data_IF_708240551729
#
_entry.id   IF_708240551729
#
_cell.length_a   1.000
_cell.length_b   1.000
_cell.length_c   1.000
_cell.angle_alpha   90.00
_cell.angle_beta   90.00
_cell.angle_gamma   90.00
#
_symmetry.space_group_name_H-M   'P 1'
#
loop_
_entity.id
_entity.type
_entity.pdbx_description
1 polymer ?
#
# COMPACT_ATOMS: atom_id res chain seq x y z
N UNK A 1 -6.59 10.26 -14.57
CA UNK A 1 -5.54 10.26 -13.53
C UNK A 1 -5.24 12.08 -13.25
N UNK A 2 -5.56 12.40 -12.21
CA UNK A 2 -4.99 14.24 -12.12
C UNK A 2 -4.44 14.67 -10.96
N UNK A 3 -3.53 15.30 -10.58
CA UNK A 3 -3.48 15.83 -9.48
C UNK A 3 -4.44 16.81 -9.18
N UNK A 4 -4.21 16.62 -7.69
CA UNK A 4 -5.08 18.26 -7.00
C UNK A 4 -4.95 18.54 -5.50
N UNK A 5 -5.38 19.84 -5.50
CA UNK A 5 -5.28 19.86 -3.82
C UNK A 5 -6.58 19.75 -2.71
N UNK A 6 -6.34 18.86 -2.00
CA UNK A 6 -8.01 18.66 -1.40
C UNK A 6 -7.15 19.31 0.59
N UNK A 7 -8.49 19.49 1.07
CA UNK A 7 -8.12 19.71 2.17
C UNK A 7 -8.67 18.99 3.17
N UNK A 8 -8.29 18.91 4.38
CA UNK A 8 -8.27 18.04 5.43
C UNK A 8 -9.60 18.60 6.41
N UNK A 9 -10.05 18.31 7.24
CA UNK A 9 -11.17 19.03 8.17
C UNK A 9 -11.00 20.21 9.09
N UNK A 10 -9.42 20.23 9.15
CA UNK A 10 -8.80 21.90 9.90
C UNK A 10 -8.21 22.47 8.42
N UNK A 11 -9.23 22.32 7.30
CA UNK A 11 -8.85 23.33 6.09
C UNK A 11 -7.14 23.23 5.45
N UNK A 12 -6.56 22.55 6.26
CA UNK A 12 -4.85 22.19 5.57
C UNK A 12 -5.28 21.50 4.37
N UNK A 13 -4.10 21.79 3.12
CA UNK A 13 -4.19 21.27 1.90
C UNK A 13 -2.91 20.04 1.95
N UNK A 14 -3.34 18.88 1.19
CA UNK A 14 -2.77 17.98 0.78
C UNK A 14 -2.97 17.87 -0.54
N UNK A 15 -1.55 17.37 -1.25
CA UNK A 15 -1.26 17.23 -2.72
C UNK A 15 -1.74 15.63 -3.09
N UNK A 16 -2.72 15.24 -3.57
CA UNK A 16 -2.99 14.32 -3.81
C UNK A 16 -2.97 13.74 -5.32
N UNK A 17 -2.71 12.51 -6.10
CA UNK A 17 -3.02 12.38 -7.52
C UNK A 17 -4.89 11.20 -7.32
N UNK A 18 -5.42 11.72 -8.05
CA UNK A 18 -6.59 11.21 -7.68
C UNK A 18 -7.08 10.35 -9.05
N UNK A 19 -7.54 8.71 -9.36
CA UNK A 19 -8.20 8.15 -9.91
C UNK A 19 -10.02 8.30 -9.66
N UNK A 20 -9.89 8.78 -10.91
CA UNK A 20 -11.98 8.11 -10.85
C UNK A 20 -12.20 6.56 -10.47
N UNK A 21 -13.46 5.97 -10.01
CA UNK A 21 -13.82 4.69 -10.27
C UNK A 21 -13.47 3.77 -11.50
N UNK A 22 -13.89 4.52 -12.62
CA UNK A 22 -13.87 4.50 -14.21
C UNK A 22 -12.60 3.90 -14.62
N UNK A 23 -11.45 4.87 -14.31
CA UNK A 23 -10.39 4.79 -14.74
C UNK A 23 -9.71 3.41 -13.90
N UNK A 24 -9.79 3.76 -12.84
CA UNK A 24 -9.54 1.86 -12.03
C UNK A 24 -10.11 0.57 -12.40
N UNK A 25 -11.55 0.81 -12.69
CA UNK A 25 -11.97 -0.52 -13.37
C UNK A 25 -11.27 -0.51 -15.09
N UNK A 26 -11.32 0.46 -15.65
CA UNK A 26 -10.20 0.40 -17.44
C UNK A 26 -9.50 -0.40 -16.65
N UNK A 27 -8.24 -0.28 -15.63
CA UNK A 27 -6.77 -0.59 -15.61
C UNK A 27 -6.46 -1.49 -14.68
N UNK A 28 -7.63 -2.34 -14.00
CA UNK A 28 -7.50 -3.19 -12.72
C UNK A 28 -8.82 -4.32 -13.09
N UNK A 29 -9.28 -3.51 -13.71
CA UNK A 29 -10.98 -4.76 -13.58
C UNK A 29 -11.76 -4.59 -12.48
N UNK A 30 -12.97 -4.74 -13.17
CA UNK A 30 -14.19 -4.44 -12.35
C UNK A 30 -14.41 -4.82 -10.87
N UNK A 31 -13.65 -6.05 -10.69
CA UNK A 31 -13.75 -6.36 -9.67
C UNK A 31 -12.76 -6.66 -8.65
N UNK A 32 -11.57 -5.29 -8.97
CA UNK A 32 -10.37 -5.20 -8.10
C UNK A 32 -11.06 -4.20 -6.63
N UNK A 33 -10.26 -4.85 -5.60
CA UNK A 33 -11.16 -4.96 -4.34
C UNK A 33 -11.21 -3.00 -3.87
N UNK A 34 -9.99 -2.22 -4.59
CA UNK A 34 -9.88 -0.86 -4.19
C UNK A 34 -11.30 -0.06 -4.77
N UNK A 35 -11.84 -0.93 -5.75
CA UNK A 35 -13.16 -0.09 -6.01
C UNK A 35 -14.54 -0.03 -5.05
N UNK A 36 -14.14 -0.72 -4.06
CA UNK A 36 -15.28 -0.83 -3.22
C UNK A 36 -14.79 -1.13 -1.60
N UNK A 37 -15.95 0.50 -1.00
CA UNK A 37 -15.42 0.69 0.78
C UNK A 37 -16.99 0.35 1.40
N UNK A 38 -16.82 -0.55 2.54
CA UNK A 38 -18.30 -0.76 3.15
C UNK A 38 -19.12 -0.88 1.98
N UNK A 39 -18.94 -2.23 1.56
CA UNK A 39 -19.76 -2.22 0.46
C UNK A 39 -20.66 -0.97 -0.86
N UNK A 40 -20.18 0.28 -0.45
CA UNK A 40 -20.11 0.95 -1.80
C UNK A 40 -19.34 0.99 -2.29
N UNK A 41 -19.46 1.55 -4.05
CA UNK A 41 -18.23 1.85 -4.98
C UNK A 41 -17.75 3.38 -4.82
N UNK A 42 -16.48 3.43 -4.79
CA UNK A 42 -16.10 4.89 -4.76
C UNK A 42 -16.82 5.25 -6.05
N UNK A 43 -16.04 6.86 -5.87
CA UNK A 43 -15.96 7.53 -7.31
C UNK A 43 -14.83 8.03 -7.81
N UNK A 44 -13.88 8.19 -6.09
CA UNK A 44 -12.87 8.73 -6.70
C UNK A 44 -11.75 7.99 -5.18
N UNK A 45 -10.45 7.51 -5.92
CA UNK A 45 -9.57 7.25 -4.72
C UNK A 45 -8.48 8.47 -5.21
N UNK A 46 -7.93 9.08 -3.79
CA UNK A 46 -7.06 10.70 -3.53
C UNK A 46 -6.10 9.65 -3.10
N UNK A 47 -4.73 9.08 -4.10
CA UNK A 47 -3.04 9.17 -2.61
C UNK A 47 -2.53 10.29 -2.60
N UNK A 48 -2.41 10.22 -1.28
CA UNK A 48 -1.32 11.38 -1.32
C UNK A 48 0.08 11.35 -2.13
N UNK A 49 0.18 12.00 -2.90
CA UNK A 49 0.87 12.13 -3.98
C UNK A 49 2.79 11.89 -3.39
N UNK A 50 2.94 12.17 -2.18
CA UNK A 50 3.93 12.28 -1.17
C UNK A 50 4.22 11.28 -0.22
N UNK A 51 5.26 10.71 0.16
CA UNK A 51 4.93 10.15 1.53
C UNK A 51 4.69 11.51 2.43
N UNK A 52 4.08 10.57 3.73
CA UNK A 52 3.80 11.72 4.90
C UNK A 52 4.73 12.96 5.26
N UNK A 53 4.79 13.75 5.42
CA UNK A 53 5.59 14.25 6.63
C UNK A 53 4.23 15.42 7.73
N UNK A 54 4.77 15.21 8.78
CA UNK A 54 4.24 15.80 10.31
C UNK A 54 4.67 16.88 10.28
N UNK A 55 2.95 17.42 10.99
CA UNK A 55 2.71 19.10 10.46
C UNK A 55 2.05 19.11 11.98
N UNK A 56 2.34 19.45 13.28
CA UNK A 56 1.44 19.99 14.05
C UNK A 56 0.73 18.64 14.49
N UNK A 57 1.03 17.46 14.47
CA UNK A 57 1.02 16.26 14.93
C UNK A 57 -0.25 15.47 13.93
N UNK A 58 -0.06 16.22 12.50
CA UNK A 58 -0.77 15.32 12.01
C UNK A 58 0.02 15.50 10.21
N UNK A 59 -0.26 14.22 9.70
CA UNK A 59 0.62 13.61 8.32
C UNK A 59 0.15 14.65 7.02
N UNK A 60 0.80 15.08 6.35
CA UNK A 60 0.54 15.74 4.84
C UNK A 60 1.40 15.15 3.98
N UNK A 61 0.84 15.61 2.58
CA UNK A 61 1.41 15.04 1.46
C UNK A 61 2.00 16.42 1.11
N UNK A 62 2.93 16.64 1.13
CA UNK A 62 3.68 17.70 0.69
C UNK A 62 5.09 17.39 -0.10
N UNK A 63 5.59 18.00 -1.06
CA UNK A 63 7.23 18.27 -1.40
C UNK A 63 8.27 18.33 -0.78
N UNK A 64 9.86 18.06 -0.71
CA UNK A 64 10.38 18.39 -0.20
C UNK A 64 10.43 18.75 1.05
N UNK A 65 9.77 18.22 1.63
CA UNK A 65 9.77 17.94 3.41
C UNK A 65 10.64 16.54 4.01
N UNK A 66 10.69 16.99 5.19
CA UNK A 66 11.52 15.90 5.79
C UNK A 66 10.32 14.35 5.78
N UNK A 67 10.42 13.28 5.39
CA UNK A 67 9.32 12.12 5.52
C UNK A 67 8.98 12.00 6.97
N UNK A 68 8.29 11.40 7.67
CA UNK A 68 7.52 11.29 9.00
C UNK A 68 8.61 9.98 8.59
N UNK A 69 8.86 9.78 10.22
CA UNK A 69 8.76 8.11 10.85
C UNK A 69 9.03 8.07 11.99
N UNK A 70 9.68 7.02 12.89
CA UNK A 70 9.26 6.45 14.23
C UNK A 70 8.10 6.33 14.36
N UNK A 71 7.05 6.33 13.70
CA UNK A 71 5.96 5.76 14.25
C UNK A 71 4.65 4.69 14.04
N UNK A 72 4.58 3.48 15.20
CA UNK A 72 4.42 2.78 14.81
C UNK A 72 2.82 2.36 13.78
N UNK A 73 2.25 1.24 13.44
CA UNK A 73 1.19 1.07 12.29
C UNK A 73 0.00 1.55 12.91
N UNK A 74 -0.17 1.51 14.15
CA UNK A 74 -1.61 2.20 15.11
C UNK A 74 -1.41 3.84 14.89
N UNK A 75 -0.29 4.13 15.39
CA UNK A 75 -0.15 5.57 15.21
C UNK A 75 -0.50 5.77 13.47
N UNK A 76 0.39 5.52 12.79
CA UNK A 76 0.35 5.32 11.45
C UNK A 76 -0.97 6.13 11.00
N UNK A 77 -2.43 4.76 11.27
CA UNK A 77 -3.06 4.83 10.78
C UNK A 77 -3.94 5.28 11.75
N UNK A 78 -4.12 6.19 12.74
CA UNK A 78 -4.69 6.80 13.85
C UNK A 78 -4.53 8.38 13.38
N UNK A 79 -3.54 9.03 12.64
CA UNK A 79 -3.21 10.03 12.44
C UNK A 79 -3.49 10.19 11.26
N UNK A 80 -3.56 9.32 10.14
CA UNK A 80 -4.72 9.58 8.85
C UNK A 80 -6.00 9.98 9.10
N UNK A 81 -6.77 8.72 10.19
CA UNK A 81 -7.81 9.26 10.35
C UNK A 81 -8.17 10.39 11.00
N UNK A 82 -7.19 11.12 11.81
CA UNK A 82 -7.76 11.82 12.34
C UNK A 82 -7.98 12.71 11.85
N UNK A 83 -7.20 13.73 9.93
CA UNK A 83 -7.72 14.73 9.06
C UNK A 83 -8.99 14.43 8.87
N UNK A 84 -10.01 13.64 8.95
CA UNK A 84 -11.40 13.64 8.90
C UNK A 84 -12.09 12.39 8.25
N UNK A 85 -13.09 12.45 8.11
CA UNK A 85 -13.85 11.60 7.30
C UNK A 85 -12.97 11.25 5.82
N UNK A 86 -12.80 10.14 5.48
CA UNK A 86 -12.55 9.55 4.47
C UNK A 86 -11.21 9.55 4.17
N UNK A 87 -10.14 10.17 4.86
CA UNK A 87 -8.45 9.95 5.61
C UNK A 87 -8.34 8.58 5.68
N UNK A 88 -7.53 7.98 5.69
CA UNK A 88 -6.81 6.81 6.29
C UNK A 88 -5.66 6.46 5.66
N UNK A 89 -4.74 5.91 6.58
CA UNK A 89 -4.21 4.84 5.76
C UNK A 89 -4.13 4.35 4.63
N UNK A 90 -2.64 4.60 3.75
CA UNK A 90 -2.74 3.95 2.45
C UNK A 90 -3.29 2.58 2.54
N UNK A 91 -3.70 1.95 1.70
CA UNK A 91 -4.66 0.21 2.12
C UNK A 91 -3.54 -0.47 1.11
N UNK A 92 -3.51 -1.58 1.28
CA UNK A 92 -3.13 -3.07 0.76
C UNK A 92 -3.31 -2.76 -0.73
N UNK A 93 -4.87 -2.73 -0.87
CA UNK A 93 -5.76 -2.81 -2.03
C UNK A 93 -5.46 -1.01 -3.26
N UNK A 94 -4.75 -0.12 -2.22
CA UNK A 94 -4.56 0.94 -2.93
C UNK A 94 -3.27 0.88 -3.15
N UNK A 95 -2.28 0.34 -2.69
CA UNK A 95 -0.87 -0.11 -3.10
C UNK A 95 -0.55 -1.00 -4.14
N UNK A 96 -1.55 -1.73 -4.38
CA UNK A 96 -1.46 -2.82 -5.07
C UNK A 96 -1.94 -2.02 -6.42
N UNK A 97 -2.94 -0.97 -6.82
CA UNK A 97 -3.37 -0.64 -7.74
C UNK A 97 -2.25 0.46 -8.47
N UNK A 98 -1.65 1.07 -7.67
CA UNK A 98 -0.62 1.20 -8.20
C UNK A 98 0.79 0.36 -8.76
N UNK A 99 0.80 -0.52 -8.24
CA UNK A 99 1.79 -0.99 -8.14
C UNK A 99 1.39 -1.92 -9.92
N UNK A 100 0.35 -2.32 -9.66
CA UNK A 100 -0.24 -3.04 -10.99
C UNK A 100 -0.36 -2.10 -12.40
N UNK A 101 -0.33 -0.67 -11.55
CA UNK A 101 -0.75 0.19 -13.17
C UNK A 101 0.37 0.44 -13.22
N UNK A 102 1.61 0.41 -12.99
CA UNK A 102 2.50 0.62 -13.28
C UNK A 102 3.79 -0.58 -13.88
N UNK A 103 3.19 -1.53 -13.50
CA UNK A 103 3.10 -2.97 -14.13
C UNK A 103 2.70 -2.73 -15.20
N UNK A 104 1.29 -2.65 -15.49
CA UNK A 104 0.91 -2.99 -16.91
C UNK A 104 1.53 -1.73 -18.01
N UNK A 105 2.12 -0.71 -17.37
CA UNK A 105 2.01 0.64 -18.13
C UNK A 105 3.89 1.10 -18.83
N UNK A 106 4.58 -0.16 -17.75
CA UNK A 106 5.99 -0.37 -17.88
C UNK A 106 6.90 0.74 -17.44
N UNK A 107 6.19 1.29 -16.42
CA UNK A 107 6.38 2.34 -15.68
C UNK A 107 6.98 2.35 -14.25
N UNK A 108 7.23 1.32 -13.81
CA UNK A 108 7.54 0.51 -12.39
C UNK A 108 8.46 1.63 -11.54
N UNK A 109 8.08 2.37 -10.84
CA UNK A 109 8.85 3.56 -10.36
C UNK A 109 10.44 3.19 -9.79
N UNK A 110 11.31 3.81 -10.04
CA UNK A 110 12.64 4.10 -9.55
C UNK A 110 12.57 4.84 -8.20
N UNK A 111 13.60 4.88 -7.44
CA UNK A 111 13.94 5.68 -5.71
C UNK A 111 15.01 5.28 -5.20
N UNK A 112 15.16 6.30 -4.43
CA UNK A 112 16.11 6.32 -3.41
C UNK A 112 16.07 5.30 -2.93
N UNK A 113 17.33 4.47 -3.39
CA UNK A 113 17.54 3.11 -3.10
C UNK A 113 18.88 2.93 -3.03
N UNK A 114 19.92 3.67 -2.83
CA UNK A 114 20.81 3.65 -2.73
C UNK A 114 21.79 5.29 -1.83
N UNK A 115 21.11 5.51 -0.33
CA UNK A 115 21.56 6.21 0.12
C UNK A 115 21.65 7.66 -0.71
N UNK A 116 20.15 8.50 -1.29
CA UNK A 116 20.15 9.43 -1.90
C UNK A 116 19.98 9.56 -3.27
N UNK A 117 20.43 7.77 -3.86
CA UNK A 117 20.45 7.95 -5.37
C UNK A 117 19.59 6.64 -5.97
N UNK A 118 19.62 6.28 -6.88
CA UNK A 118 18.62 4.82 -7.37
C UNK A 118 19.95 3.99 -7.91
N UNK A 119 19.80 2.90 -7.39
CA UNK A 119 21.11 1.84 -7.77
C UNK A 119 21.13 1.23 -8.49
N UNK A 120 20.83 1.12 -9.74
CA UNK A 120 21.15 0.90 -11.45
C UNK A 120 21.39 2.06 -11.74
N UNK A 121 20.72 3.53 -11.59
CA UNK A 121 21.17 4.66 -12.37
C UNK A 121 22.23 5.84 -11.22
N UNK A 122 23.40 5.82 -11.09
CA UNK A 122 23.60 6.83 -9.87
C UNK A 122 23.74 8.30 -10.82
N UNK A 123 23.02 8.12 -11.65
CA UNK A 123 22.56 10.12 -12.13
C UNK A 123 21.60 10.28 -11.60
N UNK A 124 20.50 9.59 -11.31
CA UNK A 124 19.14 9.58 -10.64
C UNK A 124 19.27 9.64 -8.94
N UNK A 125 19.14 11.01 -8.94
CA UNK A 125 19.31 11.54 -7.00
C UNK A 125 18.62 12.55 -6.53
N UNK A 126 18.04 11.91 -5.30
CA UNK A 126 17.17 13.23 -4.73
C UNK A 126 18.22 14.31 -3.67
N UNK A 127 17.34 15.04 -3.28
CA UNK A 127 17.88 15.74 -2.09
C UNK A 127 18.46 14.95 -0.95
N UNK A 128 19.32 15.40 -0.31
CA UNK A 128 19.49 14.29 0.64
C UNK A 128 19.62 15.33 2.37
N UNK A 129 18.82 14.15 2.73
CA UNK A 129 18.59 14.91 4.26
C UNK A 129 19.95 14.54 4.91
N UNK A 130 20.52 15.63 5.57
CA UNK A 130 21.90 15.71 6.25
C UNK A 130 21.57 14.76 7.61
N UNK A 131 22.70 13.65 7.67
CA UNK A 131 22.88 12.67 8.39
C UNK A 131 22.30 11.24 8.27
N UNK A 132 21.57 11.36 7.22
CA UNK A 132 20.96 10.29 6.87
C UNK A 132 20.98 9.59 5.33
N UNK A 133 20.68 8.45 5.00
CA UNK A 133 20.38 7.87 4.20
C UNK A 133 19.05 8.60 3.18
N UNK A 134 18.41 8.73 3.74
CA UNK A 134 16.84 9.75 2.58
C UNK A 134 17.27 10.73 2.35
N UNK A 135 16.15 11.05 1.66
CA UNK A 135 16.15 12.01 0.84
C UNK A 135 14.90 12.87 0.87
N UNK A 136 14.38 14.28 0.97
CA UNK A 136 12.92 15.10 0.77
C UNK A 136 11.86 14.24 0.03
N UNK A 137 10.83 14.33 0.57
CA UNK A 137 9.55 14.07 -0.44
C UNK A 137 9.73 14.37 -1.99
N UNK A 138 9.57 13.48 -2.72
CA UNK A 138 9.70 14.22 -4.29
C UNK A 138 10.73 15.11 -5.21
N UNK A 139 12.01 14.30 -4.09
CA UNK A 139 12.78 15.81 -4.65
C UNK A 139 13.75 14.66 -5.72
N UNK A 140 13.42 13.26 -6.40
CA UNK A 140 14.21 12.52 -6.96
C UNK A 140 13.51 13.01 -8.59
N UNK A 141 13.71 12.35 -9.67
CA UNK A 141 13.53 12.68 -10.55
C UNK A 141 12.20 12.17 -11.30
N UNK A 142 11.38 12.24 -12.47
CA UNK A 142 9.80 11.67 -12.40
C UNK A 142 10.24 10.30 -13.18
N UNK A 143 11.31 9.80 -13.06
CA UNK A 143 11.14 8.30 -13.13
C UNK A 143 11.38 7.83 -11.48
N UNK A 144 11.17 9.07 -10.90
CA UNK A 144 10.65 8.02 -8.93
C UNK A 144 9.32 8.11 -9.55
N UNK A 145 8.42 7.98 -9.95
CA UNK A 145 6.89 8.28 -9.99
C UNK A 145 6.34 6.97 -10.49
N UNK A 146 5.01 6.38 -10.19
CA UNK A 146 4.65 5.20 -10.71
C UNK A 146 4.42 5.27 -12.04
N UNK A 147 4.20 7.02 -13.00
CA UNK A 147 3.77 6.74 -14.21
C UNK A 147 5.13 7.41 -14.95
N UNK A 148 6.35 7.55 -14.12
CA UNK A 148 7.51 8.05 -15.23
C UNK A 148 7.02 9.55 -15.62
N UNK A 149 5.84 10.12 -15.33
CA UNK A 149 5.59 11.81 -15.04
C UNK A 149 5.54 12.34 -14.08
N UNK A 150 5.43 14.01 -14.00
CA UNK A 150 5.02 14.46 -12.95
C UNK A 150 3.73 14.62 -12.81
N UNK A 151 3.13 13.89 -13.05
CA UNK A 151 1.59 13.72 -12.44
C UNK A 151 1.62 12.30 -11.06
N UNK A 152 2.63 11.81 -11.20
CA UNK A 152 2.13 10.33 -11.00
C UNK A 152 2.93 10.48 -9.28
N UNK A 153 2.39 9.20 -8.33
CA UNK A 153 2.80 9.46 -6.84
C UNK A 153 4.04 9.00 -6.78
N UNK A 154 5.09 9.99 -6.55
CA UNK A 154 6.17 9.95 -5.96
C UNK A 154 6.76 8.87 -4.70
N UNK A 155 8.28 8.68 -4.79
CA UNK A 155 8.81 7.65 -3.91
C UNK A 155 8.37 6.22 -2.87
N UNK A 156 7.33 5.77 -3.97
CA UNK A 156 6.67 4.30 -3.99
C UNK A 156 8.01 3.45 -3.67
N UNK A 157 9.09 3.06 -4.39
CA UNK A 157 10.19 2.79 -4.35
C UNK A 157 11.32 3.53 -3.22
N UNK A 158 11.66 2.97 -2.14
CA UNK A 158 12.68 3.05 -1.72
C UNK A 158 12.94 4.18 -0.65
N UNK A 159 13.40 4.77 -0.41
CA UNK A 159 13.46 6.23 0.48
C UNK A 159 13.56 5.66 1.80
N UNK A 160 11.76 5.17 2.64
CA UNK A 160 11.43 4.67 3.38
C UNK A 160 10.60 3.43 3.17
N UNK A 161 10.49 2.48 3.80
CA UNK A 161 9.22 1.70 4.08
C UNK A 161 8.10 2.42 4.19
N UNK A 162 7.26 2.09 3.80
CA UNK A 162 5.42 2.47 4.22
C UNK A 162 4.98 1.15 5.06
N UNK A 163 4.34 1.80 5.93
CA UNK A 163 3.10 1.02 6.51
C UNK A 163 1.71 1.36 5.26
N UNK A 164 1.58 -0.16 5.94
CA UNK A 164 -0.19 -0.08 4.44
C UNK A 164 -0.87 -1.18 5.62
N UNK A 165 -2.48 -0.20 5.67
CA UNK A 165 -3.85 -1.29 5.96
C UNK A 165 -4.02 -2.24 5.54
N UNK A 166 -4.61 -2.78 6.16
CA UNK A 166 -5.60 -3.68 5.83
C UNK A 166 -5.28 -5.40 5.28
N UNK A 167 -4.10 -5.33 5.59
CA UNK A 167 -3.11 -6.85 5.17
C UNK A 167 -2.49 -7.10 6.42
N UNK A 168 -2.30 -8.70 6.93
CA UNK A 168 -1.35 -8.89 7.93
C UNK A 168 -1.19 -10.25 7.62
N UNK A 169 0.09 -10.40 8.75
CA UNK A 169 0.31 -12.16 8.75
C UNK A 169 -0.05 -12.72 9.96
N UNK A 170 -0.78 -14.07 10.14
CA UNK A 170 -1.29 -14.20 11.97
C UNK A 170 -0.71 -15.66 11.37
N UNK A 171 0.52 -15.95 12.28
CA UNK A 171 1.09 -17.43 12.56
C UNK A 171 1.13 -18.07 11.05
N UNK A 172 1.82 -17.17 10.03
CA UNK A 172 2.10 -17.77 8.61
C UNK A 172 0.54 -17.06 8.00
N UNK A 173 -0.49 -17.45 8.28
CA UNK A 173 -1.99 -17.03 7.66
C UNK A 173 -2.19 -15.83 7.25
N UNK A 174 -2.43 -15.46 5.72
CA UNK A 174 -2.53 -14.22 4.95
C UNK A 174 -3.92 -13.86 5.50
N UNK A 175 -4.02 -12.69 6.11
CA UNK A 175 -5.35 -12.00 6.46
C UNK A 175 -5.74 -10.88 6.10
N UNK A 176 -6.72 -10.75 5.76
CA UNK A 176 -7.11 -8.99 5.05
C UNK A 176 -8.64 -8.65 5.36
N UNK A 177 -8.43 -6.95 5.26
CA UNK A 177 -9.57 -6.83 5.50
C UNK A 177 -10.41 -6.73 4.30
N UNK A 178 -11.15 -7.03 3.71
CA UNK A 178 -11.84 -7.35 2.81
C UNK A 178 -12.70 -6.17 1.59
N UNK A 179 -12.36 -6.65 0.57
CA UNK A 179 -12.81 -4.88 -0.05
C UNK A 179 -11.57 -4.37 0.06
N UNK A 180 -11.92 -2.90 -0.24
CA UNK A 180 -11.22 -2.04 0.46
C UNK A 180 -11.54 -1.28 1.60
N UNK A 181 -12.15 -1.96 2.71
CA UNK A 181 -12.80 -1.62 3.89
C UNK A 181 -12.12 -1.15 4.97
N UNK A 182 -10.63 -1.06 5.29
CA UNK A 182 -10.02 -0.52 5.51
C UNK A 182 -9.27 0.70 5.20
N UNK A 183 -9.81 1.05 4.06
CA UNK A 183 -10.25 2.67 4.07
C UNK A 183 -11.38 3.22 4.44
N UNK A 184 -12.36 2.03 4.66
CA UNK A 184 -13.67 2.85 5.54
C UNK A 184 -13.81 3.26 6.99
N UNK A 185 -12.27 2.78 7.46
CA UNK A 185 -12.51 2.48 9.10
C UNK A 185 -12.83 1.44 9.58
N UNK A 186 -12.78 0.23 8.89
CA UNK A 186 -12.59 -1.37 9.51
C UNK A 186 -11.75 -1.26 10.71
N UNK A 187 -12.27 -1.87 11.80
CA UNK A 187 -11.69 -1.51 13.22
C UNK A 187 -9.92 -2.99 12.61
N UNK A 188 -9.02 -2.43 12.66
CA UNK A 188 -8.02 -3.26 12.95
C UNK A 188 -7.20 -3.65 13.63
N UNK A 189 -7.56 -3.95 15.06
CA UNK A 189 -6.90 -4.31 16.35
C UNK A 189 -6.78 -5.56 16.01
N UNK A 190 -5.88 -6.11 16.70
CA UNK A 190 -5.25 -7.42 16.66
C UNK A 190 -6.29 -8.54 16.96
N UNK A 191 -7.36 -8.31 17.88
CA UNK A 191 -8.76 -9.02 17.96
C UNK A 191 -9.72 -8.83 16.91
N UNK A 192 -9.61 -7.64 16.24
CA UNK A 192 -10.71 -7.45 15.47
C UNK A 192 -11.78 -8.67 14.62
N UNK A 193 -12.73 -8.92 14.70
CA UNK A 193 -13.63 -9.62 13.59
C UNK A 193 -13.32 -9.34 12.27
N UNK A 194 -13.06 -8.39 11.55
CA UNK A 194 -12.98 -7.55 10.16
C UNK A 194 -11.68 -8.46 10.00
N UNK A 195 -11.02 -8.93 10.31
CA UNK A 195 -10.23 -9.76 9.97
C UNK A 195 -10.65 -11.24 9.10
N UNK A 196 -10.32 -11.49 7.61
CA UNK A 196 -10.18 -12.87 6.80
C UNK A 196 -9.16 -12.92 6.78
N UNK A 197 -9.51 -14.36 7.02
CA UNK A 197 -8.14 -15.43 6.04
C UNK A 197 -8.68 -15.45 4.88
N UNK A 198 -7.94 -15.29 3.88
CA UNK A 198 -7.46 -15.84 2.33
C UNK A 198 -7.44 -16.82 2.25
N UNK A 199 -8.54 -17.67 1.23
CA UNK A 199 -8.55 -19.35 1.64
C UNK A 199 -8.42 -19.64 0.41
N UNK A 200 -7.79 -21.23 0.11
CA UNK A 200 -7.80 -21.41 -0.97
C UNK A 200 -8.54 -23.17 -0.92
N UNK A 201 -9.05 -23.32 -1.57
CA UNK A 201 -10.35 -24.43 -1.55
C UNK A 201 -11.11 -24.69 0.00
N UNK A 202 -11.41 -23.60 0.46
CA UNK A 202 -11.90 -23.60 2.17
C UNK A 202 -10.88 -23.53 3.26
N UNK A 203 -9.73 -23.32 3.01
CA UNK A 203 -8.26 -23.86 4.09
C UNK A 203 -7.69 -22.37 3.64
N UNK A 204 -7.26 -21.79 5.20
CA UNK A 204 -6.03 -20.98 4.97
C UNK A 204 -5.38 -20.84 4.37
N UNK A 205 -4.67 -19.85 3.24
CA UNK A 205 -3.62 -19.74 2.85
C UNK A 205 -2.47 -19.02 3.64
N UNK A 206 -1.42 -19.53 3.68
CA UNK A 206 -0.06 -19.21 4.89
C UNK A 206 1.08 -19.33 3.85
N UNK A 207 1.82 -18.58 3.98
CA UNK A 207 3.27 -18.54 3.87
C UNK A 207 4.02 -19.58 4.66
N UNK A 208 4.83 -20.98 4.37
CA UNK A 208 5.78 -21.31 3.98
C UNK A 208 7.04 -21.57 4.43
N UNK A 209 8.21 -21.42 4.69
CA UNK A 209 9.67 -21.15 4.81
C UNK A 209 9.80 -22.55 4.23
N UNK A 210 10.89 -22.83 3.47
CA UNK A 210 11.69 -23.79 2.82
C UNK A 210 13.06 -23.60 2.99
N UNK A 211 13.78 -24.47 2.68
CA UNK A 211 15.46 -23.82 2.90
C UNK A 211 15.82 -23.13 1.67
N UNK A 212 15.38 -23.19 0.67
CA UNK A 212 15.67 -22.61 -0.50
C UNK A 212 14.79 -21.02 -1.02
N UNK A 213 13.45 -21.15 -0.45
CA UNK A 213 12.30 -20.44 -0.69
C UNK A 213 11.58 -20.24 0.43
N UNK A 214 10.26 -19.83 -0.18
CA UNK A 214 8.92 -18.81 0.18
C UNK A 214 7.69 -19.52 -0.21
N UNK A 215 6.91 -20.83 0.35
CA UNK A 215 5.99 -21.27 -0.38
C UNK A 215 4.81 -20.65 -0.06
N UNK A 216 3.54 -20.79 -0.95
CA UNK A 216 2.19 -20.39 -0.24
C UNK A 216 1.81 -22.06 -0.56
N UNK A 217 1.00 -22.26 1.04
CA UNK A 217 0.46 -23.68 1.16
C UNK A 217 -0.50 -23.56 1.65
N UNK A 218 -1.44 -24.73 2.12
CA UNK A 218 -2.78 -24.70 2.98
C UNK A 218 -2.55 -25.88 3.73
N UNK A 219 -1.36 -25.97 4.31
CA UNK A 219 -0.73 -27.25 5.34
C UNK A 219 -1.30 -26.28 6.12
N UNK A 220 -2.17 -27.34 7.62
CA UNK A 220 -2.53 -27.55 8.82
C UNK A 220 -1.18 -26.70 9.98
N UNK A 221 -0.74 -27.08 9.65
CA UNK A 221 0.79 -26.58 10.44
C UNK A 221 1.91 -26.44 9.59
N UNK A 222 2.91 -25.61 10.17
CA UNK A 222 3.98 -25.01 9.81
C UNK A 222 5.33 -24.44 10.76
N UNK A 223 6.15 -24.69 10.11
CA UNK A 223 7.28 -24.07 11.03
C UNK A 223 7.23 -22.68 11.67
N UNK A 224 7.53 -22.60 12.65
CA UNK A 224 7.54 -20.71 12.83
C UNK A 224 9.07 -20.81 12.65
N UNK A 225 9.28 -19.56 11.28
CA UNK A 225 10.61 -19.10 11.59
C UNK A 225 10.52 -17.87 10.55
N UNK A 226 11.80 -17.10 10.21
CA UNK A 226 11.24 -15.99 9.31
C UNK A 226 12.70 -15.77 8.63
N UNK A 227 12.20 -15.49 7.21
CA UNK A 227 13.26 -15.54 5.67
C UNK A 227 12.51 -14.42 4.94
N UNK A 228 13.48 -14.17 4.02
CA UNK A 228 12.83 -13.97 2.59
C UNK A 228 13.92 -13.74 1.07
N UNK A 229 13.18 -13.60 0.18
CA UNK A 229 13.35 -14.34 -0.91
C UNK A 229 13.35 -12.93 -2.45
N UNK A 230 13.25 -13.22 -3.30
CA UNK A 230 13.49 -12.77 -4.55
C UNK A 230 11.30 -12.56 -4.35
N UNK A 231 10.67 -11.63 -5.20
CA UNK A 231 9.48 -12.01 -5.38
C UNK A 231 9.68 -13.48 -6.92
N UNK A 232 9.81 -13.47 -7.89
CA UNK A 232 10.69 -14.48 -8.60
C UNK A 232 10.91 -15.77 -7.87
N UNK A 233 11.17 -16.04 -6.74
CA UNK A 233 11.51 -17.45 -5.90
C UNK A 233 10.17 -17.70 -5.11
N UNK A 234 9.28 -17.10 -5.25
CA UNK A 234 7.82 -17.36 -4.86
C UNK A 234 7.64 -18.62 -5.50
N UNK A 235 6.81 -19.39 -4.56
CA UNK A 235 5.93 -20.85 -4.88
C UNK A 235 4.69 -20.50 -4.78
N UNK A 236 4.33 -21.88 -5.70
CA UNK A 236 2.64 -21.67 -4.78
C UNK A 236 2.60 -23.42 -4.50
N UNK A 237 2.34 -24.05 -4.00
CA UNK A 237 1.81 -25.41 -3.63
C UNK A 237 0.57 -25.31 -3.33
N UNK A 238 -0.38 -24.78 -3.62
CA UNK A 238 -1.51 -24.72 -3.30
C UNK A 238 -2.22 -23.43 -4.70
N UNK A 239 -3.57 -23.47 -5.26
CA UNK A 239 -4.19 -22.47 -6.35
C UNK A 239 -3.91 -21.40 -5.39
N UNK A 240 -3.93 -20.24 -5.86
CA UNK A 240 -3.41 -19.01 -5.41
C UNK A 240 -4.65 -18.09 -5.81
N UNK A 241 -5.20 -17.90 -4.53
CA UNK A 241 -6.34 -16.72 -4.69
C UNK A 241 -6.21 -15.65 -5.70
N UNK A 242 -7.60 -14.83 -6.73
CA UNK A 242 -7.60 -14.12 -7.05
C UNK A 242 -7.11 -12.88 -6.44
N UNK A 243 -7.77 -12.88 -5.02
CA UNK A 243 -7.22 -11.41 -4.42
C UNK A 243 -5.86 -11.42 -3.72
N UNK A 244 -5.06 -12.41 -3.71
CA UNK A 244 -3.30 -12.70 -3.85
C UNK A 244 -3.02 -11.72 -4.88
N UNK A 245 -3.57 -12.11 -6.30
CA UNK A 245 -2.94 -11.31 -7.70
C UNK A 245 -2.90 -10.21 -7.18
N UNK A 246 -4.95 -9.48 -7.11
CA UNK A 246 -5.20 -8.06 -6.71
C UNK A 246 -4.42 -7.33 -6.08
N UNK A 247 -4.17 -8.13 -4.65
CA UNK A 247 -3.13 -6.84 -3.61
C UNK A 247 -1.92 -6.83 -3.89
N UNK A 248 -1.22 -7.54 -5.16
CA UNK A 248 0.05 -8.03 -6.00
C UNK A 248 0.83 -8.34 -4.21
N UNK A 249 0.40 -9.22 -3.93
CA UNK A 249 1.46 -10.45 -2.91
C UNK A 249 1.78 -11.34 -3.60
N UNK A 250 1.31 -12.19 -4.69
CA UNK A 250 1.36 -13.24 -5.40
C UNK A 250 1.21 -12.78 -7.44
N UNK A 251 1.26 -11.81 -7.76
CA UNK A 251 0.76 -11.76 -9.34
C UNK A 251 1.50 -12.91 -10.06
N UNK A 252 0.62 -12.86 -11.00
CA UNK A 252 0.82 -14.00 -11.78
C UNK A 252 1.79 -13.82 -13.16
N UNK A 253 2.62 -12.71 -13.45
CA UNK A 253 3.76 -12.48 -14.32
C UNK A 253 4.83 -12.15 -13.32
N UNK A 254 5.40 -12.39 -12.65
CA UNK A 254 6.87 -12.28 -11.62
C UNK A 254 7.62 -11.77 -12.83
N UNK A 255 8.14 -12.18 -13.99
CA UNK A 255 8.91 -11.59 -14.84
C UNK A 255 9.40 -10.27 -14.90
N UNK A 256 8.53 -9.16 -14.97
CA UNK A 256 8.69 -7.76 -14.75
C UNK A 256 8.90 -7.59 -13.90
N UNK A 257 8.63 -8.23 -12.28
CA UNK A 257 8.99 -7.27 -11.11
C UNK A 257 10.54 -7.14 -11.00
N UNK A 258 11.36 -7.68 -11.74
CA UNK A 258 12.84 -7.13 -10.90
C UNK A 258 13.29 -8.13 -10.05
N UNK A 259 14.17 -7.67 -8.76
CA UNK A 259 14.57 -8.24 -7.71
C UNK A 259 13.63 -8.07 -6.74
N UNK A 260 12.54 -6.90 -6.74
CA UNK A 260 11.71 -6.95 -5.88
C UNK A 260 11.98 -8.05 -4.51
N UNK A 261 11.69 -7.80 -3.39
CA UNK A 261 12.32 -8.32 -2.44
C UNK A 261 11.18 -8.95 -1.24
N UNK A 262 10.63 -9.82 -0.99
CA UNK A 262 9.90 -10.22 0.06
C UNK A 262 9.99 -11.15 1.35
N UNK A 263 9.72 -10.63 2.60
CA UNK A 263 10.18 -11.00 3.66
C UNK A 263 8.39 -11.46 4.30
N UNK A 264 8.44 -12.60 5.09
CA UNK A 264 7.48 -12.99 6.03
C UNK A 264 8.42 -13.92 7.45
N UNK A 265 7.77 -13.98 8.10
CA UNK A 265 7.72 -13.98 9.58
C UNK A 265 6.43 -14.99 10.11
N UNK A 266 6.55 -16.26 10.19
CA UNK A 266 5.22 -17.17 10.65
C UNK A 266 4.94 -17.12 11.94
N UNK A 267 5.71 -16.51 12.52
CA UNK A 267 5.25 -16.67 14.12
C UNK A 267 4.45 -15.48 15.02
N UNK A 268 2.91 -15.07 15.10
CA UNK A 268 2.16 -14.53 15.81
C UNK A 268 1.88 -13.50 14.85
N UNK A 269 1.63 -12.19 15.11
CA UNK A 269 1.16 -11.13 13.97
C UNK A 269 1.95 -10.28 13.34
N UNK A 270 1.77 -9.70 11.91
CA UNK A 270 2.83 -9.27 12.02
C UNK A 270 2.48 -8.38 10.71
N UNK A 271 2.91 -6.98 10.68
CA UNK A 271 2.16 -6.37 9.89
C UNK A 271 2.95 -6.08 8.15
N UNK A 272 2.47 -5.55 8.09
CA UNK A 272 3.58 -5.48 5.76
C UNK A 272 3.54 -4.15 5.94
N UNK A 273 4.80 -3.48 5.69
CA UNK A 273 5.80 -2.76 4.49
C UNK A 273 5.88 -2.79 3.29
N UNK A 274 6.01 -2.03 2.43
CA UNK A 274 5.85 -1.62 0.94
C UNK A 274 7.39 -0.86 0.61
N UNK A 275 7.57 -0.93 -0.45
CA UNK A 275 8.30 0.03 -1.35
C UNK A 275 10.01 -0.50 -0.95
N UNK A 276 10.57 -0.87 -0.10
CA UNK A 276 11.63 -0.98 0.44
C UNK A 276 12.32 0.12 0.68
N UNK A 277 13.54 0.60 1.15
CA UNK A 277 13.83 1.72 2.00
C UNK A 277 15.63 2.17 1.12
N UNK A 278 16.12 3.61 1.67
CA UNK A 278 17.35 3.98 0.93
C UNK A 278 18.23 3.06 0.96
N UNK A 279 18.43 2.28 1.81
CA UNK A 279 19.23 1.43 1.51
C UNK A 279 18.95 -0.26 1.12
N UNK A 280 17.96 -0.52 0.77
CA UNK A 280 17.94 -2.24 0.23
C UNK A 280 18.60 -1.85 -1.48
N UNK A 281 18.82 -1.42 -2.02
CA UNK A 281 19.59 -1.59 -3.28
C UNK A 281 18.38 -2.32 -4.19
N UNK A 282 18.82 -3.25 -4.71
CA UNK A 282 17.57 -4.06 -6.18
C UNK A 282 17.08 -4.35 -5.57
N UNK A 283 16.90 -4.92 -4.29
CA UNK A 283 15.55 -5.52 -3.71
C UNK A 283 14.62 -4.65 -3.14
N UNK A 284 14.59 -3.26 -3.75
CA UNK A 284 13.74 -2.39 -3.27
C UNK A 284 12.36 -1.90 -4.71
N UNK A 285 11.48 -1.83 -4.33
CA UNK A 285 10.73 -2.00 -5.44
C UNK A 285 9.39 -1.70 -5.46
N UNK A 286 7.94 -1.22 -6.07
CA UNK A 286 6.60 -1.22 -5.76
C UNK A 286 6.35 -2.73 -5.49
N UNK A 287 6.88 -3.79 -5.86
CA UNK A 287 6.25 -4.92 -5.52
C UNK A 287 6.75 -4.95 -4.05
N UNK A 288 7.57 -4.83 -3.73
CA UNK A 288 8.91 -4.77 -2.43
C UNK A 288 7.88 -5.15 -0.85
N UNK A 289 7.36 -6.37 -0.12
CA UNK A 289 6.95 -6.32 0.68
C UNK A 289 7.34 -7.11 1.65
N UNK A 290 7.49 -6.82 3.11
CA UNK A 290 7.77 -6.58 4.37
C UNK A 290 7.17 -7.13 4.94
N UNK A 291 6.66 -8.46 5.51
CA UNK A 291 5.84 -8.71 6.67
C UNK A 291 6.24 -9.28 7.60
N UNK A 292 7.85 -9.17 8.27
CA UNK A 292 8.15 -9.84 9.54
C UNK A 292 8.47 -8.85 10.41
N UNK A 293 7.34 -7.64 10.78
CA UNK A 293 7.48 -6.51 11.49
C UNK A 293 6.65 -7.01 12.35
N UNK A 294 6.13 -6.79 13.85
CA UNK A 294 4.95 -6.90 14.60
C UNK A 294 4.58 -4.78 14.51
N UNK A 295 3.19 -5.20 15.11
CA UNK A 295 2.31 -3.47 14.38
C UNK A 295 3.49 -2.33 15.25
N UNK A 296 4.56 -2.73 16.68
CA UNK A 296 4.47 -1.67 17.27
C UNK A 296 6.23 -1.38 16.80
N UNK A 297 6.52 -2.15 15.49
CA UNK A 297 7.81 -1.63 15.25
C UNK A 297 7.59 -0.40 14.57
N UNK A 298 8.68 1.18 14.68
CA UNK A 298 8.69 2.22 14.78
C UNK A 298 9.74 2.80 14.65
N UNK A 299 10.53 2.56 13.68
CA UNK A 299 12.18 2.41 12.97
C UNK A 299 12.20 3.95 12.24
N UNK A 300 13.06 4.94 12.51
CA UNK A 300 13.57 6.10 11.96
C UNK A 300 13.31 5.67 10.00
N UNK A 301 13.33 4.49 9.33
CA UNK A 301 12.98 4.23 7.86
C UNK A 301 11.78 3.70 7.68
N UNK A 302 10.54 3.69 8.67
CA UNK A 302 9.60 3.57 8.29
C UNK A 302 8.47 4.51 8.56
N UNK A 303 7.85 5.12 7.49
CA UNK A 303 6.65 6.05 7.15
C UNK A 303 5.73 5.45 6.68
N UNK A 304 4.98 6.53 6.51
CA UNK A 304 3.39 5.88 5.56
C UNK A 304 2.82 7.30 4.72
N UNK A 305 1.77 7.14 4.48
CA UNK A 305 0.93 7.67 3.34
C UNK A 305 -0.27 7.85 3.55
N UNK A 306 -0.72 9.05 3.89
CA UNK A 306 -2.11 9.42 3.71
C UNK A 306 -2.92 9.62 2.60
N UNK A 307 -4.35 8.81 2.56
CA UNK A 307 -5.58 8.80 0.77
C UNK A 307 -6.47 9.05 1.53
N UNK A 308 -7.69 8.95 0.81
CA UNK A 308 -8.82 9.48 0.58
C UNK A 308 -9.37 9.09 -0.51
N UNK A 309 -10.97 8.76 0.11
CA UNK A 309 -11.84 8.04 -0.92
C UNK A 309 -13.25 9.05 -0.68
N UNK A 310 -13.55 9.12 -2.11
CA UNK A 310 -15.19 9.60 -2.01
C UNK A 310 -15.80 8.79 -3.08
N UNK A 311 -17.20 9.32 -2.84
CA UNK A 311 -18.09 8.63 -2.50
C UNK A 311 -19.30 9.55 -3.91
N UNK A 312 -19.99 8.75 -4.74
CA UNK A 312 -20.97 9.99 -5.38
C UNK A 312 -22.04 10.01 -4.54
N UNK A 313 -22.65 11.33 -4.44
CA UNK A 313 -23.27 12.37 -3.64
C UNK A 313 -24.70 10.72 -3.93
N UNK A 314 -25.34 10.28 -3.17
CA UNK A 314 -26.53 9.54 -3.25
C UNK A 314 -27.37 10.78 -3.77
N UNK A 315 -28.19 11.00 -5.09
CA UNK A 315 -29.31 11.58 -5.54
C UNK A 315 -30.53 11.04 -4.97
N UNK A 316 -31.26 11.23 -3.95
CA UNK A 316 -32.36 11.29 -3.44
C UNK A 316 -33.21 11.44 -4.40
N UNK A 317 -33.56 10.67 -5.49
CA UNK A 317 -34.61 11.10 -6.69
C UNK A 317 -35.30 10.50 -6.31
N UNK A 318 -35.87 9.37 -5.16
CA UNK A 318 -36.57 8.18 -5.18
C UNK A 318 -38.01 8.72 -3.78
N UNK A 319 -37.93 9.99 -3.35
CA UNK A 319 -39.06 10.03 -2.68
C UNK A 319 -40.27 10.93 -3.19
N UNK A 320 -40.36 11.40 -4.51
CA UNK A 320 -41.54 12.00 -5.00
C UNK A 320 -42.42 11.43 -5.90
N UNK A 321 -42.95 9.82 -5.89
CA UNK A 321 -44.53 9.67 -6.42
C UNK A 321 -44.93 8.54 -5.03
N UNK A 322 -45.55 9.41 -4.71
CA UNK A 322 -46.85 9.22 -3.73
C UNK A 322 -47.73 10.11 -3.03
N UNK A 323 -48.51 10.67 -3.73
CA UNK A 323 -49.09 11.60 -3.43
C UNK A 323 -49.81 12.57 -4.02
N UNK A 324 -50.40 12.35 -5.32
CA UNK A 324 -51.65 12.78 -5.77
C UNK A 324 -52.28 11.54 -6.87
N UNK A 325 -53.42 11.02 -5.87
CA UNK A 325 -54.48 10.88 -5.88
C UNK A 325 -55.81 10.78 -4.95
N UNK A 326 -55.91 11.59 -4.69
CA UNK A 326 -57.64 11.37 -3.81
C UNK A 326 -58.39 13.13 -4.40
#
# INVERSE_FOLDING_TARGET
MKNEIIFDKHGRPDIVVTYTAAELEELLGKNHPVLTVNGRRISELCVGKYPATMIEGLPYSLPFQKPAGRLDFDEARRFCEAKGEGWHLLTAAEWAALALISLKNGTQPHGNTNAGKYHADQNEEGIKIDGSGMTLTGSGPVTWTHTHTAEGVHDLTGNQFEWIGGLRYMDGAIQIIPDNDAAGGADQSPQSSAWASVLSEGKPVKFKICDDHIALTTEDEIEKDWDGCSFKDLIAECDVPEILKQLAIFPDDVSQIGDDFFWVDTDGERLVYRGGSWGSGGGAGVFFAHGSHPRSNCGTGVGFRPAFVRFSEICDSDTLEEGAEA
#
